data_IF_175770217010
#
_entry.id   IF_175770217010
#
_cell.length_a   1.000
_cell.length_b   1.000
_cell.length_c   1.000
_cell.angle_alpha   90.00
_cell.angle_beta   90.00
_cell.angle_gamma   90.00
#
_symmetry.space_group_name_H-M   'P 1'
#
loop_
_entity.id
_entity.type
_entity.pdbx_description
1 polymer ?
#
# COMPACT_ATOMS: atom_id res chain seq x y z
N UNK A 1 -14.12 1.24 1.25
CA UNK A 1 -13.19 0.64 2.65
C UNK A 1 -13.89 0.62 3.99
N UNK A 2 -14.49 2.23 4.07
CA UNK A 2 -14.86 2.58 5.57
C UNK A 2 -16.67 1.86 6.08
N UNK A 3 -17.16 1.91 5.35
CA UNK A 3 -18.58 0.60 4.98
C UNK A 3 -17.90 -0.68 5.38
N UNK A 4 -17.10 -1.12 4.73
CA UNK A 4 -16.50 -2.82 5.17
C UNK A 4 -16.10 -2.55 6.37
N UNK A 5 -15.42 -1.75 7.26
CA UNK A 5 -14.94 -1.52 8.24
C UNK A 5 -16.28 -1.61 9.27
N UNK A 6 -16.87 -0.95 9.13
CA UNK A 6 -18.49 -0.74 10.27
C UNK A 6 -18.84 -2.22 10.17
N UNK A 7 -19.32 -2.69 8.74
CA UNK A 7 -19.47 -4.09 8.81
C UNK A 7 -19.26 -4.88 9.85
N UNK A 8 -17.64 -4.92 9.36
CA UNK A 8 -16.91 -5.96 10.28
C UNK A 8 -17.08 -5.82 12.10
N UNK A 9 -17.17 -4.48 12.26
CA UNK A 9 -17.08 -4.24 13.73
C UNK A 9 -18.52 -4.64 14.36
N UNK A 10 -20.13 -4.18 13.20
CA UNK A 10 -20.70 -3.64 14.08
C UNK A 10 -22.19 -4.84 13.45
N UNK A 11 -21.70 -5.80 12.77
CA UNK A 11 -22.40 -6.59 12.25
C UNK A 11 -23.44 -6.41 11.18
N UNK A 12 -24.18 -4.77 11.32
CA UNK A 12 -25.04 -4.33 10.92
C UNK A 12 -24.53 -4.31 9.22
N UNK A 13 -25.64 -5.32 8.54
CA UNK A 13 -26.02 -5.58 7.23
C UNK A 13 -26.06 -4.27 6.37
N UNK A 14 -26.57 -2.98 6.85
CA UNK A 14 -26.75 -1.71 6.18
C UNK A 14 -25.63 -1.18 5.44
N UNK A 15 -24.37 -1.46 6.34
CA UNK A 15 -23.42 -0.92 5.78
C UNK A 15 -22.60 -2.17 4.65
N UNK A 16 -23.00 -3.28 4.54
CA UNK A 16 -22.21 -4.35 3.54
C UNK A 16 -23.64 -4.33 2.27
N UNK A 17 -24.32 -3.69 2.56
CA UNK A 17 -25.32 -3.32 1.31
C UNK A 17 -24.59 -1.83 0.50
N UNK A 18 -24.00 -0.63 1.47
CA UNK A 18 -23.85 0.32 1.04
C UNK A 18 -22.24 -0.13 0.14
N UNK A 19 -21.59 -0.89 0.61
CA UNK A 19 -20.53 -1.41 0.35
C UNK A 19 -20.48 -2.00 -1.03
N UNK A 20 -21.21 -3.20 -1.28
CA UNK A 20 -22.20 -3.76 -2.26
C UNK A 20 -22.54 -2.64 -3.62
N UNK A 21 -23.27 -1.63 -3.20
CA UNK A 21 -23.90 -0.43 -3.79
C UNK A 21 -22.56 0.28 -4.58
N UNK A 22 -21.36 0.55 -3.97
CA UNK A 22 -20.10 1.02 -4.62
C UNK A 22 -19.24 -0.01 -5.41
N UNK A 23 -19.49 -0.91 -4.90
CA UNK A 23 -18.97 -2.22 -6.07
C UNK A 23 -19.92 -2.47 -7.45
N UNK A 24 -20.91 -2.45 -7.11
CA UNK A 24 -21.81 -2.37 -8.39
C UNK A 24 -20.97 -1.35 -9.09
N UNK A 25 -21.21 -0.34 -8.89
CA UNK A 25 -21.13 1.18 -9.50
C UNK A 25 -19.41 1.00 -10.03
N UNK A 26 -18.71 0.58 -8.90
CA UNK A 26 -17.29 0.86 -10.00
C UNK A 26 -17.16 -0.43 -11.04
N UNK A 27 -17.53 -1.36 -10.94
CA UNK A 27 -17.61 -2.87 -11.89
C UNK A 27 -18.53 -2.10 -13.46
N UNK A 28 -19.50 -1.61 -13.19
CA UNK A 28 -20.23 -0.74 -14.43
C UNK A 28 -19.98 0.45 -15.11
N UNK A 29 -18.96 1.11 -14.16
CA UNK A 29 -17.75 2.48 -14.63
C UNK A 29 -16.76 2.15 -15.11
N UNK A 30 -16.47 1.01 -14.62
CA UNK A 30 -15.12 0.29 -15.17
C UNK A 30 -14.57 0.50 -16.90
N UNK A 31 -13.29 1.19 -17.23
CA UNK A 31 -13.43 1.18 -18.59
C UNK A 31 -12.29 0.42 -19.49
N UNK A 32 -12.85 -0.24 -20.50
CA UNK A 32 -11.69 -1.43 -20.15
C UNK A 32 -10.52 -1.15 -21.35
N UNK A 33 -9.52 -1.45 -21.14
CA UNK A 33 -8.59 -1.12 -22.33
C UNK A 33 -8.09 -2.14 -23.45
N UNK A 34 -8.53 -1.48 -24.48
CA UNK A 34 -8.75 -2.69 -26.11
C UNK A 34 -7.61 -3.65 -25.97
N UNK A 35 -6.21 -2.75 -25.76
CA UNK A 35 -5.08 -4.07 -26.19
C UNK A 35 -4.59 -4.26 -25.21
N UNK A 36 -5.38 -4.50 -23.50
CA UNK A 36 -5.01 -5.22 -23.03
C UNK A 36 -6.45 -5.67 -22.53
N UNK A 37 -7.15 -6.93 -22.88
CA UNK A 37 -8.21 -7.36 -23.05
C UNK A 37 -7.80 -8.76 -22.01
N UNK A 38 -8.46 -8.78 -20.80
CA UNK A 38 -9.79 -7.93 -20.12
C UNK A 38 -9.42 -7.27 -19.12
N UNK A 39 -7.75 -5.99 -19.34
CA UNK A 39 -7.42 -5.10 -17.96
C UNK A 39 -8.74 -4.01 -18.44
N UNK A 40 -8.59 -3.39 -16.87
CA UNK A 40 -9.81 -2.71 -17.05
C UNK A 40 -8.63 -1.44 -16.11
N UNK A 41 -9.48 0.03 -16.27
CA UNK A 41 -9.27 1.11 -15.29
C UNK A 41 -10.49 2.33 -14.75
N UNK A 42 -10.15 3.04 -14.58
CA UNK A 42 -10.63 3.91 -14.40
C UNK A 42 -10.43 5.58 -14.64
N UNK A 43 -11.22 6.51 -14.63
CA UNK A 43 -10.68 7.87 -15.27
C UNK A 43 -11.20 8.42 -14.53
N UNK A 44 -10.35 9.69 -13.89
CA UNK A 44 -10.62 10.45 -13.06
C UNK A 44 -10.27 11.95 -13.32
N UNK A 45 -10.94 13.35 -13.31
CA UNK A 45 -10.82 14.53 -13.58
C UNK A 45 -8.96 14.63 -13.97
N UNK A 46 -8.81 14.24 -12.66
CA UNK A 46 -6.79 14.49 -12.65
C UNK A 46 -6.24 13.49 -13.94
N UNK A 47 -6.59 12.65 -13.93
CA UNK A 47 -6.11 11.65 -15.32
C UNK A 47 -6.12 10.32 -14.67
N UNK A 48 -5.54 8.99 -15.30
CA UNK A 48 -5.95 7.60 -15.08
C UNK A 48 -4.47 7.31 -14.29
N UNK A 49 -4.40 6.62 -13.12
CA UNK A 49 -3.68 5.99 -12.28
C UNK A 49 -3.91 4.32 -11.91
N UNK A 50 -2.40 4.18 -11.93
CA UNK A 50 -2.24 3.02 -11.78
C UNK A 50 -2.51 2.39 -9.84
N UNK A 51 -2.42 4.63 -9.07
CA UNK A 51 -1.60 3.77 -7.53
C UNK A 51 -2.78 3.26 -6.34
N UNK A 52 -2.51 3.00 -5.30
CA UNK A 52 -3.09 2.71 -4.88
C UNK A 52 -4.48 3.91 -4.25
N UNK A 53 -3.85 5.08 -4.04
CA UNK A 53 -4.61 6.08 -3.28
C UNK A 53 -5.96 6.56 -4.03
N UNK A 54 -5.47 6.76 -5.70
CA UNK A 54 -6.27 7.26 -6.70
C UNK A 54 -6.61 6.37 -7.73
N UNK A 55 -6.22 5.32 -7.73
CA UNK A 55 -5.87 4.65 -9.30
C UNK A 55 -6.67 2.95 -9.03
N UNK A 56 -6.21 2.37 -10.06
CA UNK A 56 -6.89 0.61 -10.27
C UNK A 56 -6.56 0.00 -9.32
N UNK A 57 -5.18 0.09 -8.78
CA UNK A 57 -4.44 -0.85 -7.55
C UNK A 57 -5.63 -0.45 -6.19
N UNK A 58 -6.10 0.59 -6.39
CA UNK A 58 -7.16 1.00 -4.69
C UNK A 58 -8.61 0.47 -5.02
N UNK A 59 -8.81 0.51 -6.20
CA UNK A 59 -10.13 -0.43 -6.68
C UNK A 59 -9.98 -1.97 -6.42
N UNK A 60 -9.19 -2.38 -7.10
CA UNK A 60 -9.01 -3.48 -6.91
C UNK A 60 -8.74 -3.89 -4.91
N UNK A 61 -7.96 -3.24 -4.71
CA UNK A 61 -7.79 -3.82 -3.27
C UNK A 61 -9.28 -3.50 -2.86
N UNK A 62 -10.09 -2.71 -2.66
CA UNK A 62 -11.22 -2.48 -1.88
C UNK A 62 -12.51 -3.63 -2.61
N UNK A 63 -12.22 -4.33 -4.18
CA UNK A 63 -13.12 -5.47 -4.50
C UNK A 63 -12.69 -6.51 -3.84
N UNK A 64 -11.67 -6.85 -4.19
CA UNK A 64 -10.74 -8.02 -3.19
C UNK A 64 -11.49 -8.29 -1.82
N UNK A 65 -11.53 -6.72 -0.80
CA UNK A 65 -12.00 -6.82 0.48
C UNK A 65 -13.93 -7.84 0.53
N UNK A 66 -14.24 -6.70 -0.84
CA UNK A 66 -15.97 -6.97 -0.99
C UNK A 66 -15.90 -8.37 -0.90
N UNK A 67 -15.11 -8.97 -1.80
CA UNK A 67 -15.55 -10.95 -2.40
C UNK A 67 -15.50 -10.82 -0.82
N UNK A 68 -14.10 -10.80 -0.48
CA UNK A 68 -13.94 -12.13 0.75
C UNK A 68 -15.06 -11.34 1.87
N UNK A 69 -15.94 -10.00 1.98
CA UNK A 69 -17.16 -10.20 2.63
C UNK A 69 -18.41 -10.38 2.33
N UNK A 70 -18.75 -10.65 0.57
CA UNK A 70 -19.89 -11.09 0.39
C UNK A 70 -20.25 -12.66 -0.39
N UNK A 71 -18.91 -12.85 -0.45
CA UNK A 71 -18.50 -14.31 -1.68
C UNK A 71 -18.73 -13.97 -2.88
N UNK A 72 -18.76 -12.84 -3.44
CA UNK A 72 -19.43 -12.38 -4.85
C UNK A 72 -18.40 -12.59 -5.77
N UNK A 73 -18.11 -13.21 -6.32
CA UNK A 73 -16.63 -13.88 -7.77
C UNK A 73 -16.68 -12.60 -8.66
N UNK A 74 -17.69 -11.84 -8.97
CA UNK A 74 -17.43 -10.94 -9.75
C UNK A 74 -16.84 -9.69 -9.69
N UNK A 75 -16.27 -9.03 -8.13
CA UNK A 75 -15.69 -8.17 -7.33
C UNK A 75 -14.51 -8.81 -7.59
N UNK A 76 -14.20 -10.09 -7.04
CA UNK A 76 -12.81 -10.65 -7.92
C UNK A 76 -12.05 -10.89 -8.85
N UNK A 77 -13.11 -11.43 -9.94
CA UNK A 77 -12.67 -11.11 -11.48
C UNK A 77 -12.40 -9.74 -11.67
N UNK A 78 -13.31 -8.69 -11.36
CA UNK A 78 -13.11 -7.49 -11.85
C UNK A 78 -11.27 -6.65 -11.26
N UNK A 79 -11.47 -6.90 -9.79
CA UNK A 79 -9.90 -6.56 -9.28
C UNK A 79 -8.94 -7.24 -9.82
N UNK A 80 -9.22 -8.54 -10.61
CA UNK A 80 -7.94 -9.25 -11.22
C UNK A 80 -8.21 -8.55 -12.37
N UNK A 81 -8.40 -8.27 -13.16
CA UNK A 81 -8.52 -7.16 -14.29
C UNK A 81 -7.90 -6.12 -14.33
N UNK A 82 -8.25 -5.31 -12.98
CA UNK A 82 -7.88 -3.58 -12.83
C UNK A 82 -5.81 -4.66 -12.08
N UNK A 83 -5.74 -5.31 -11.57
CA UNK A 83 -4.70 -5.48 -11.41
C UNK A 83 -3.80 -5.78 -12.70
N UNK A 84 -4.04 -6.83 -13.67
CA UNK A 84 -3.62 -6.91 -15.12
C UNK A 84 -3.16 -5.92 -15.60
N UNK A 85 -4.20 -4.41 -15.56
CA UNK A 85 -4.18 -3.60 -16.32
C UNK A 85 -2.77 -2.75 -15.32
N UNK A 86 -3.14 -2.85 -13.73
CA UNK A 86 -1.86 -2.20 -13.19
C UNK A 86 -0.30 -2.51 -13.49
N UNK A 87 -0.38 -3.88 -13.51
CA UNK A 87 0.91 -4.66 -14.01
C UNK A 87 1.83 -4.29 -15.10
N UNK A 88 0.77 -4.13 -16.31
CA UNK A 88 0.98 -3.85 -18.05
C UNK A 88 1.15 -2.19 -17.53
N UNK A 89 1.05 -1.38 -17.16
CA UNK A 89 1.23 -0.06 -16.71
C UNK A 89 2.53 0.02 -16.42
N UNK A 90 3.55 -0.79 -15.42
CA UNK A 90 4.75 -1.13 -15.02
C UNK A 90 5.58 -0.59 -16.23
N UNK A 91 6.86 0.50 -15.72
CA UNK A 91 7.93 0.17 -16.29
C UNK A 91 9.09 0.25 -15.54
N UNK A 92 10.55 0.04 -15.99
CA UNK A 92 11.78 -0.21 -15.18
C UNK A 92 12.45 1.21 -15.07
N UNK A 93 12.97 1.24 -13.86
CA UNK A 93 13.69 2.54 -13.85
C UNK A 93 15.23 1.83 -14.33
N UNK A 94 16.19 3.19 -14.26
CA UNK A 94 17.69 2.93 -14.74
C UNK A 94 18.03 1.75 -13.86
N UNK A 95 18.23 1.54 -12.71
CA UNK A 95 18.60 0.37 -11.76
C UNK A 95 17.62 -0.76 -12.01
N UNK A 96 16.82 -0.75 -12.78
CA UNK A 96 15.88 -2.34 -13.08
C UNK A 96 14.64 -2.56 -12.30
N UNK A 97 14.40 -1.27 -11.52
CA UNK A 97 13.15 -1.62 -10.34
C UNK A 97 12.19 -1.64 -10.88
N UNK A 98 11.10 -1.77 -10.57
CA UNK A 98 9.54 -1.59 -10.78
C UNK A 98 8.66 -0.35 -10.31
N UNK A 99 8.53 0.32 -11.42
CA UNK A 99 7.92 1.79 -11.18
C UNK A 99 6.92 2.51 -12.07
N UNK A 100 6.08 3.21 -11.20
CA UNK A 100 4.74 3.17 -12.11
C UNK A 100 4.93 4.67 -12.36
N UNK A 101 4.41 5.32 -13.43
CA UNK A 101 3.81 6.44 -13.52
C UNK A 101 2.49 6.62 -12.25
N UNK A 102 2.87 7.99 -11.79
CA UNK A 102 1.99 8.53 -10.97
C UNK A 102 0.43 8.81 -11.67
N UNK A 103 0.21 9.72 -12.76
CA UNK A 103 -0.73 9.59 -13.42
C UNK A 103 -0.30 9.96 -15.32
N UNK A 104 -1.20 9.45 -16.19
CA UNK A 104 -1.23 9.27 -17.18
C UNK A 104 -1.13 11.00 -18.23
N UNK A 105 -1.22 11.87 -17.20
CA UNK A 105 -0.99 13.47 -17.89
C UNK A 105 -0.19 14.40 -17.14
N UNK A 106 1.10 13.84 -16.18
CA UNK A 106 1.89 14.25 -15.61
C UNK A 106 3.31 13.15 -15.61
N UNK A 107 4.03 13.24 -16.07
CA UNK A 107 5.13 11.57 -15.75
C UNK A 107 5.98 12.14 -14.45
N UNK A 108 5.60 11.56 -13.70
CA UNK A 108 6.02 11.58 -12.61
C UNK A 108 6.46 10.26 -11.60
N UNK A 109 7.22 9.73 -11.29
CA UNK A 109 7.67 8.23 -10.69
C UNK A 109 7.94 8.81 -9.47
N UNK A 110 7.21 7.69 -8.70
CA UNK A 110 7.50 7.90 -7.02
C UNK A 110 7.91 7.03 -6.21
N UNK A 111 8.36 6.62 -5.42
CA UNK A 111 8.56 5.00 -4.78
C UNK A 111 6.90 5.51 -3.56
N UNK A 112 6.27 6.44 -3.54
CA UNK A 112 5.67 6.81 -2.27
C UNK A 112 4.27 5.80 -2.57
N UNK A 113 3.35 5.31 -1.19
CA UNK A 113 2.39 4.93 -0.87
C UNK A 113 0.99 5.40 -1.39
N UNK A 114 1.31 6.74 -1.32
CA UNK A 114 -0.29 7.72 -2.60
C UNK A 114 0.20 7.46 -3.60
N UNK A 115 0.67 7.45 -4.56
CA UNK A 115 1.28 7.73 -5.66
C UNK A 115 2.34 7.07 -6.42
N UNK A 116 2.37 5.38 -6.18
CA UNK A 116 3.69 5.02 -6.40
C UNK A 116 3.99 3.78 -6.09
N UNK A 117 4.90 2.67 -6.27
CA UNK A 117 5.39 1.44 -6.35
C UNK A 117 5.22 1.01 -4.53
N UNK A 118 5.32 1.46 -3.73
CA UNK A 118 4.96 1.44 -2.30
C UNK A 118 4.00 0.77 -2.39
N UNK A 119 2.65 1.84 -2.35
CA UNK A 119 1.08 1.59 -2.26
C UNK A 119 1.05 0.34 -3.43
N UNK A 120 1.42 0.43 -4.39
CA UNK A 120 0.67 -1.25 -6.06
C UNK A 120 1.29 -2.36 -4.91
N UNK A 121 3.15 -2.51 -4.23
CA UNK A 121 3.54 -3.68 -3.85
C UNK A 121 2.36 -4.20 -2.44
N UNK A 122 2.49 -3.07 -2.02
CA UNK A 122 0.76 -3.63 -0.97
C UNK A 122 -0.11 -4.38 -1.11
N UNK A 123 -0.81 -3.93 -2.70
CA UNK A 123 -2.01 -4.40 -3.03
C UNK A 123 -1.57 -6.05 -3.77
N UNK A 124 -0.36 -5.92 -4.62
CA UNK A 124 0.31 -6.93 -4.99
C UNK A 124 0.42 -8.12 -3.88
N UNK A 125 0.52 -7.89 -2.91
CA UNK A 125 0.94 -8.60 -1.69
C UNK A 125 -0.42 -9.61 -0.95
N UNK A 126 -1.41 -8.43 -1.10
CA UNK A 126 -3.13 -9.41 -0.28
C UNK A 126 -3.24 -9.86 -1.31
N UNK A 127 -3.06 -10.00 -2.94
CA UNK A 127 -3.59 -10.21 -4.02
C UNK A 127 -2.86 -11.81 -4.17
N UNK A 128 -1.09 -11.91 -3.84
CA UNK A 128 -0.30 -12.66 -3.70
C UNK A 128 -1.10 -13.79 -2.22
N UNK A 129 -1.50 -13.19 -1.35
CA UNK A 129 -1.99 -14.29 -0.21
C UNK A 129 -3.29 -14.41 -0.58
N UNK A 130 -3.76 -13.52 -1.37
CA UNK A 130 -5.53 -14.75 -1.49
C UNK A 130 -5.59 -15.87 -2.64
N UNK A 131 -4.65 -15.39 -3.83
CA UNK A 131 -4.75 -16.13 -4.74
C UNK A 131 -3.31 -17.29 -4.60
N UNK A 132 -2.24 -17.06 -3.91
CA UNK A 132 -1.22 -17.94 -3.99
C UNK A 132 -0.33 -17.68 -5.59
N UNK A 133 -0.89 -17.06 -6.19
CA UNK A 133 -0.33 -16.63 -7.65
C UNK A 133 1.24 -16.58 -7.49
N UNK A 134 2.47 -16.85 -8.82
CA UNK A 134 3.59 -16.05 -8.11
C UNK A 134 3.96 -14.83 -9.06
N UNK A 135 2.74 -14.79 -10.15
CA UNK A 135 2.47 -13.36 -10.46
C UNK A 135 1.98 -12.14 -10.15
N UNK A 136 1.61 -12.38 -8.84
CA UNK A 136 1.83 -11.03 -7.90
C UNK A 136 3.38 -11.13 -7.17
N UNK A 137 4.03 -12.58 -6.70
CA UNK A 137 5.15 -12.67 -5.81
C UNK A 137 6.36 -12.01 -6.12
N UNK A 138 6.28 -12.09 -7.63
CA UNK A 138 7.83 -11.61 -8.40
C UNK A 138 8.24 -9.81 -8.46
N UNK A 139 6.79 -9.55 -8.81
CA UNK A 139 6.88 -7.66 -8.61
C UNK A 139 7.05 -7.10 -7.53
N UNK A 140 7.36 -7.70 -6.48
CA UNK A 140 7.29 -7.30 -5.34
C UNK A 140 9.24 -6.83 -4.92
N UNK A 141 9.83 -8.44 -5.60
CA UNK A 141 11.06 -8.11 -5.36
C UNK A 141 11.93 -7.17 -6.63
N UNK A 142 10.93 -7.21 -7.53
CA UNK A 142 11.58 -6.09 -8.72
C UNK A 142 10.75 -4.37 -7.85
N UNK A 143 9.80 -4.38 -7.01
CA UNK A 143 9.67 -3.28 -6.47
C UNK A 143 10.34 -3.00 -5.17
N UNK A 144 10.98 -3.93 -4.58
CA UNK A 144 12.35 -3.84 -3.74
C UNK A 144 13.45 -3.00 -3.97
N UNK A 145 14.04 -3.13 -5.27
CA UNK A 145 14.19 -2.45 -6.03
C UNK A 145 14.44 -0.55 -5.86
N UNK A 146 13.39 -0.53 -6.54
CA UNK A 146 12.58 0.95 -6.03
C UNK A 146 11.99 1.43 -4.97
N UNK A 147 12.24 0.56 -4.42
CA UNK A 147 11.59 1.61 -3.29
C UNK A 147 12.34 1.07 -1.44
N UNK A 148 13.42 0.33 -2.04
CA UNK A 148 14.70 0.21 -1.00
C UNK A 148 15.62 1.95 -0.78
N UNK A 149 15.04 2.08 -0.71
CA UNK A 149 15.90 3.47 -0.56
C UNK A 149 16.31 4.17 1.12
N UNK A 150 17.44 4.57 1.14
CA UNK A 150 17.54 5.84 2.47
C UNK A 150 17.47 6.84 2.70
N UNK A 151 17.04 7.79 1.38
CA UNK A 151 16.87 8.85 0.95
C UNK A 151 15.43 9.21 0.38
N UNK A 152 14.45 9.86 0.70
CA UNK A 152 13.30 10.36 0.33
C UNK A 152 13.17 12.05 0.30
N UNK A 153 12.32 12.43 -0.43
CA UNK A 153 11.79 14.05 -0.53
C UNK A 153 11.04 14.49 0.71
N UNK A 154 10.73 13.68 1.73
CA UNK A 154 9.51 14.00 2.95
C UNK A 154 9.78 12.85 3.98
N UNK A 155 8.96 13.07 4.86
CA UNK A 155 9.23 11.69 5.75
C UNK A 155 8.01 11.42 5.85
N UNK A 156 6.91 12.06 4.98
CA UNK A 156 5.06 11.73 6.31
C UNK A 156 4.90 10.15 5.04
N UNK A 157 3.64 9.93 5.75
CA UNK A 157 3.39 8.36 5.60
C UNK A 157 2.52 8.13 4.21
N UNK A 158 1.72 9.07 3.36
CA UNK A 158 1.21 8.90 2.29
C UNK A 158 2.27 9.49 0.96
N UNK A 159 3.33 10.34 1.47
CA UNK A 159 4.09 10.79 0.20
C UNK A 159 5.50 11.08 0.94
N UNK A 160 6.00 9.96 1.60
CA UNK A 160 7.23 9.79 2.00
C UNK A 160 7.67 8.52 2.60
N UNK A 161 8.99 8.73 3.09
CA UNK A 161 9.88 7.17 3.54
C UNK A 161 8.77 6.44 4.88
N UNK A 162 8.31 6.98 5.44
CA UNK A 162 7.37 5.99 6.42
C UNK A 162 6.11 5.55 5.51
N UNK A 163 5.73 5.74 5.06
CA UNK A 163 4.82 5.12 3.71
C UNK A 163 5.49 3.82 3.19
N UNK A 164 6.90 3.62 2.90
CA UNK A 164 7.49 2.79 2.08
C UNK A 164 7.48 1.97 3.44
N UNK A 165 8.33 1.93 3.98
CA UNK A 165 8.31 1.20 5.22
C UNK A 165 7.29 0.39 5.89
N UNK A 166 5.70 0.97 5.38
CA UNK A 166 4.75 0.21 6.22
C UNK A 166 4.51 -1.05 5.11
N UNK A 167 4.78 -0.76 3.92
CA UNK A 167 5.21 -1.90 2.59
C UNK A 167 6.11 -3.01 3.04
N UNK A 168 7.33 -2.83 3.92
CA UNK A 168 8.05 -3.67 3.82
C UNK A 168 7.96 -4.22 5.38
N UNK A 169 6.69 -3.46 6.06
CA UNK A 169 6.16 -4.45 7.56
C UNK A 169 5.35 -5.40 7.04
N UNK A 170 4.68 -5.00 5.85
CA UNK A 170 3.60 -6.16 5.65
C UNK A 170 3.86 -7.40 4.88
N UNK A 171 5.26 -7.31 4.04
CA UNK A 171 5.98 -8.19 3.38
C UNK A 171 6.56 -9.12 4.76
N UNK A 172 7.48 -8.51 5.83
CA UNK A 172 8.30 -8.95 6.58
C UNK A 172 6.99 -10.40 7.16
N UNK A 173 5.81 -10.33 7.29
CA UNK A 173 5.11 -10.96 7.50
C UNK A 173 4.99 -12.77 7.03
N UNK A 174 5.46 -12.84 6.09
CA UNK A 174 5.67 -14.06 5.38
C UNK A 174 7.17 -14.41 5.16
N UNK A 175 7.68 -15.43 4.88
CA UNK A 175 9.09 -16.03 5.30
C UNK A 175 9.66 -15.66 4.23
N UNK A 176 9.11 -15.55 3.14
CA UNK A 176 10.01 -15.17 1.44
C UNK A 176 10.34 -14.22 1.72
N UNK A 177 9.97 -12.80 2.50
CA UNK A 177 10.53 -11.55 2.74
C UNK A 177 11.32 -11.07 3.36
N UNK A 178 10.82 -11.82 4.56
CA UNK A 178 10.88 -11.30 6.03
C UNK A 178 12.91 -10.65 6.12
N UNK A 179 13.47 -11.65 6.20
CA UNK A 179 14.72 -11.12 6.30
C UNK A 179 15.04 -9.66 5.18
N UNK A 180 14.57 -9.56 4.23
CA UNK A 180 14.46 -8.77 3.07
C UNK A 180 14.05 -7.36 3.46
N UNK A 181 12.99 -8.00 3.63
CA UNK A 181 11.87 -7.06 4.30
C UNK A 181 12.04 -6.36 5.69
N UNK A 182 12.81 -6.65 6.64
CA UNK A 182 13.12 -5.95 7.80
C UNK A 182 14.29 -5.10 7.84
N UNK A 183 15.31 -5.83 7.06
CA UNK A 183 16.62 -4.77 6.44
C UNK A 183 16.48 -3.56 5.78
N UNK A 184 15.22 -4.03 4.88
CA UNK A 184 14.59 -2.32 4.18
C UNK A 184 14.15 -1.80 5.10
N UNK A 185 13.16 -2.19 6.35
CA UNK A 185 12.40 -1.63 7.37
C UNK A 185 13.52 -0.51 8.07
N UNK A 186 14.64 -1.56 8.45
CA UNK A 186 15.62 -0.79 9.10
C UNK A 186 16.59 0.38 8.76
N UNK A 187 16.38 0.53 7.19
CA UNK A 187 17.28 1.12 6.26
C UNK A 187 15.92 2.36 6.09
N UNK A 188 15.19 2.08 5.99
CA UNK A 188 13.89 3.38 5.45
C UNK A 188 13.80 3.96 6.99
N UNK A 189 13.67 3.20 8.17
CA UNK A 189 13.31 3.98 9.52
C UNK A 189 14.63 4.98 10.30
N UNK A 190 15.85 4.47 9.33
CA UNK A 190 16.92 5.36 9.96
C UNK A 190 16.77 6.55 8.95
N UNK A 191 16.55 6.46 7.68
CA UNK A 191 16.53 7.60 6.80
C UNK A 191 15.21 8.64 7.35
N UNK A 192 14.30 7.90 7.83
CA UNK A 192 13.17 9.06 8.26
C UNK A 192 14.15 9.74 9.66
N UNK A 193 14.45 8.97 10.11
CA UNK A 193 15.54 10.17 11.19
C UNK A 193 16.25 10.93 11.08
N UNK A 194 16.67 11.21 9.62
CA UNK A 194 17.39 12.47 9.24
C UNK A 194 16.44 13.79 9.06
N UNK A 195 15.08 13.59 9.47
CA UNK A 195 14.11 14.45 9.11
C UNK A 195 13.61 15.40 10.29
N UNK A 196 13.78 14.66 11.16
CA UNK A 196 12.63 15.39 12.53
C UNK A 196 13.85 16.66 13.24
N UNK A 197 13.13 17.50 13.53
CA UNK A 197 13.87 18.84 14.61
C UNK A 197 13.32 18.74 15.91
N UNK A 198 14.27 18.71 16.76
CA UNK A 198 13.91 18.40 18.26
C UNK A 198 13.36 19.93 18.88
N UNK A 199 12.66 19.39 19.54
CA UNK A 199 11.35 20.36 20.67
C UNK A 199 11.16 20.44 21.65
N UNK A 200 11.15 21.59 22.87
CA UNK A 200 10.44 20.56 23.92
C UNK A 200 9.31 20.15 23.93
N UNK A 201 9.73 18.75 24.85
CA UNK A 201 8.28 17.60 24.37
C UNK A 201 8.56 16.50 23.57
N UNK A 202 10.21 16.62 22.36
CA UNK A 202 10.01 15.26 21.98
C UNK A 202 10.48 15.75 20.26
N UNK A 203 10.40 14.97 19.47
CA UNK A 203 10.49 15.37 17.96
C UNK A 203 9.47 15.39 17.01
N UNK A 204 9.63 17.26 16.47
CA UNK A 204 8.68 17.68 15.47
C UNK A 204 9.19 16.99 13.86
N UNK A 205 8.34 16.62 13.29
CA UNK A 205 8.57 16.40 11.77
C UNK A 205 8.44 17.34 11.05
N UNK A 206 8.86 17.70 9.44
CA UNK A 206 8.04 18.98 9.05
C UNK A 206 6.90 17.97 8.16
N UNK A 207 6.22 18.51 8.05
CA UNK A 207 5.23 18.11 6.65
C UNK A 207 6.05 18.48 5.15
N UNK A 208 4.75 17.76 4.23
CA UNK A 208 4.44 18.19 2.48
C UNK A 208 5.76 19.91 2.26
N UNK A 209 6.55 19.85 1.50
CA UNK A 209 7.43 20.84 1.27
C UNK A 209 8.49 21.02 1.91
N UNK A 210 8.55 20.11 3.08
CA UNK A 210 9.35 20.64 4.31
C UNK A 210 9.37 22.24 4.62
N UNK A 211 8.72 22.37 4.56
CA UNK A 211 8.69 24.38 4.92
C UNK A 211 8.32 24.44 6.39
N UNK A 212 7.45 23.67 6.96
CA UNK A 212 7.00 24.01 8.55
C UNK A 212 6.72 22.58 9.16
N UNK A 213 6.77 22.55 10.73
CA UNK A 213 6.51 21.37 11.17
C UNK A 213 4.95 21.16 11.01
N UNK A 214 4.75 19.83 10.70
CA UNK A 214 3.18 19.03 10.80
C UNK A 214 3.25 18.14 11.73
N UNK A 215 1.94 17.64 12.23
CA UNK A 215 1.54 16.86 13.13
C UNK A 215 0.55 15.94 12.44
N UNK A 216 -0.20 16.10 11.55
CA UNK A 216 -1.00 15.52 10.66
C UNK A 216 -0.77 14.25 10.40
N UNK A 217 -1.59 13.11 10.18
CA UNK A 217 -1.55 11.65 10.08
C UNK A 217 -0.80 11.44 8.56
N UNK A 218 -1.37 12.34 7.44
CA UNK A 218 -0.75 11.91 6.54
C UNK A 218 0.46 12.59 5.88
N UNK A 219 0.52 13.56 6.01
CA UNK A 219 1.73 14.50 5.73
C UNK A 219 3.44 14.50 6.95
N UNK A 220 2.36 14.90 8.14
CA UNK A 220 2.98 15.07 9.43
C UNK A 220 3.96 13.79 9.60
N UNK A 221 4.24 14.10 11.25
CA UNK A 221 4.82 13.44 12.46
C UNK A 221 3.89 12.12 13.04
N UNK A 222 2.53 12.47 12.82
CA UNK A 222 1.70 11.26 13.49
C UNK A 222 1.97 10.51 12.62
N UNK A 223 2.19 10.42 11.11
CA UNK A 223 2.29 9.44 10.39
C UNK A 223 3.69 8.75 10.47
N UNK A 224 4.46 9.18 10.78
CA UNK A 224 5.48 8.88 10.70
C UNK A 224 5.49 7.95 12.20
N UNK A 225 5.23 8.66 13.31
CA UNK A 225 4.89 8.06 14.76
C UNK A 225 4.22 6.38 14.74
N UNK A 226 3.10 6.40 13.73
CA UNK A 226 2.11 5.35 13.78
C UNK A 226 3.02 4.31 13.04
N UNK A 227 3.72 4.33 12.14
CA UNK A 227 4.74 3.55 11.34
C UNK A 227 5.83 3.02 12.41
N UNK A 228 6.48 3.55 13.48
CA UNK A 228 7.66 3.35 13.92
C UNK A 228 6.86 2.45 15.48
N UNK A 229 5.32 3.39 15.91
CA UNK A 229 4.81 2.44 16.97
C UNK A 229 4.36 1.19 16.31
N UNK A 230 3.95 1.22 15.12
CA UNK A 230 3.52 -0.67 14.14
C UNK A 230 4.83 -1.34 14.59
N UNK A 231 5.85 -0.72 13.79
CA UNK A 231 7.65 -1.58 13.84
C UNK A 231 7.49 -1.94 15.14
N UNK A 232 7.26 -1.01 16.36
CA UNK A 232 7.57 -1.91 17.80
C UNK A 232 6.72 -2.32 18.07
N UNK A 233 5.45 -2.21 18.36
CA UNK A 233 4.50 -3.39 18.37
C UNK A 233 3.87 -4.24 17.77
N UNK A 234 4.34 -4.71 16.45
CA UNK A 234 4.39 -5.57 15.72
C UNK A 234 2.91 -5.76 14.97
N UNK A 235 1.59 -4.75 15.21
CA UNK A 235 0.74 -4.67 15.27
C UNK A 235 0.35 -4.39 13.47
N UNK A 236 -1.00 -4.99 13.25
CA UNK A 236 -1.79 -4.53 12.02
C UNK A 236 -1.36 -3.21 10.99
N UNK A 237 -1.43 -3.94 9.79
CA UNK A 237 -1.34 -2.65 8.69
C UNK A 237 -2.62 -1.41 8.72
N UNK A 238 -1.76 -0.46 9.29
CA UNK A 238 -3.19 0.72 9.47
C UNK A 238 -4.30 1.17 7.91
N UNK A 239 -4.77 1.32 7.94
CA UNK A 239 -5.81 0.94 6.75
C UNK A 239 -6.30 0.26 5.61
N UNK A 240 -5.96 -0.93 6.38
CA UNK A 240 -6.15 -1.98 5.53
C UNK A 240 -7.34 -2.44 6.20
N UNK A 241 -7.85 -3.51 5.12
CA UNK A 241 -8.85 -4.31 6.10
C UNK A 241 -8.77 -6.00 5.88
N UNK A 242 -7.21 -6.58 6.15
CA UNK A 242 -6.83 -7.55 6.24
C UNK A 242 -7.52 -8.87 6.70
N UNK A 243 -7.84 -8.72 7.98
CA UNK A 243 -8.88 -9.50 8.59
C UNK A 243 -10.21 -9.72 7.70
N UNK A 244 -10.42 -9.33 6.52
CA UNK A 244 -11.51 -10.05 5.89
C UNK A 244 -10.55 -11.44 4.72
N UNK A 245 -9.17 -11.05 4.92
CA UNK A 245 -8.58 -12.05 4.00
C UNK A 245 -8.41 -13.47 4.76
N UNK A 246 -8.55 -14.87 4.18
CA UNK A 246 -8.33 -15.99 5.10
C UNK A 246 -6.78 -15.85 5.97
N UNK A 247 -6.91 -16.12 6.45
CA UNK A 247 -4.93 -16.67 6.94
C UNK A 247 -4.45 -15.34 7.33
N UNK A 248 -4.82 -14.62 7.32
CA UNK A 248 -3.84 -13.12 7.49
C UNK A 248 -3.48 -12.96 8.86
N UNK A 249 -2.30 -13.04 9.53
CA UNK A 249 -1.97 -12.95 10.89
C UNK A 249 -2.52 -11.39 11.03
N UNK A 250 -3.31 -10.98 12.21
CA UNK A 250 -3.38 -10.10 12.82
C UNK A 250 -2.53 -9.15 13.26
N UNK A 251 -1.20 -9.85 13.49
CA UNK A 251 -0.11 -9.15 13.84
C UNK A 251 1.22 -9.77 13.22
N UNK A 252 2.34 -8.40 12.79
CA UNK A 252 3.48 -8.81 11.88
C UNK A 252 4.03 -9.95 12.83
N UNK A 253 4.96 -10.56 12.53
CA UNK A 253 6.39 -11.59 12.77
C UNK A 253 6.98 -11.00 13.77
N UNK A 254 7.44 -11.64 15.16
CA UNK A 254 8.55 -10.84 15.70
C UNK A 254 9.37 -10.93 15.24
N UNK A 255 10.54 -10.01 15.20
CA UNK A 255 11.84 -10.16 15.05
C UNK A 255 12.51 -11.05 15.66
N UNK A 256 13.03 -12.46 14.96
CA UNK A 256 14.19 -13.15 15.42
C UNK A 256 14.94 -12.13 16.82
N UNK A 257 14.81 -12.63 18.17
CA UNK A 257 15.69 -12.04 19.26
C UNK A 257 16.79 -11.65 18.69
N UNK A 258 17.64 -10.73 18.41
CA UNK A 258 18.69 -10.15 18.36
C UNK A 258 19.44 -10.89 19.24
N UNK A 259 20.41 -12.24 18.71
CA UNK A 259 21.59 -12.91 19.81
C UNK A 259 22.04 -11.12 19.68
N UNK A 260 22.40 -10.70 21.28
CA UNK A 260 23.21 -9.62 21.55
C UNK A 260 24.36 -9.93 21.49
N UNK A 261 25.23 -8.91 20.64
CA UNK A 261 26.30 -9.49 20.40
C UNK A 261 27.17 -9.48 21.04
N UNK A 262 27.16 -10.44 22.38
CA UNK A 262 28.43 -10.27 23.38
C UNK A 262 29.85 -10.02 23.48
#
# INVERSE_FOLDING_TARGET
>A
MAQLRFFRETGDQAYLEAARKVGNFLIESREVDPELFPGCFWNAPEGVSSSLAHGAAGIALFLLYLHYATGEERFLATGQQAMEWVMHKSVRNIEGGLTWRARDRTATFTPYWRWGSSGIGRVLLRYWHASGETDYAVPLEQIHIECDRKYTIFPGYFFGIAGIAEMYLDMARFPRWESMAMAATRRLLAGAMLFPVEREGGLAFPGESLTRISCDFGTGGAGVALVMDRYRKRDGASFMLDELLPDWAPQDRPEPACEALS
#
